data_IF_907591687790
#
_entry.id   IF_907591687790
#
_cell.length_a   1.000
_cell.length_b   1.000
_cell.length_c   1.000
_cell.angle_alpha   90.00
_cell.angle_beta   90.00
_cell.angle_gamma   90.00
#
_symmetry.space_group_name_H-M   'P 1'
#
loop_
_entity.id
_entity.type
_entity.pdbx_description
1 polymer ?
#
# COMPACT_ATOMS: atom_id res chain seq x y z
N UNK A 1 18.79 8.20 15.32
CA UNK A 1 17.82 8.01 14.03
C UNK A 1 18.25 6.25 14.06
N UNK A 2 17.24 5.63 13.50
CA UNK A 2 17.32 4.00 13.07
C UNK A 2 18.70 3.99 11.79
N UNK A 3 19.49 3.39 11.74
CA UNK A 3 20.53 3.33 10.75
C UNK A 3 19.38 3.00 9.66
N UNK A 4 19.75 3.44 8.62
CA UNK A 4 19.50 2.70 7.07
C UNK A 4 20.15 1.22 6.84
N UNK A 5 18.78 0.59 6.62
CA UNK A 5 19.27 -1.10 6.21
C UNK A 5 20.46 -1.04 5.23
N UNK A 6 21.09 -2.27 5.43
CA UNK A 6 22.58 -2.63 4.25
C UNK A 6 21.54 -2.79 3.06
N UNK A 7 22.51 -2.37 1.93
CA UNK A 7 22.10 -2.63 0.42
C UNK A 7 21.35 -4.08 0.36
N UNK A 8 22.29 -5.38 1.09
CA UNK A 8 21.58 -6.61 0.83
C UNK A 8 20.59 -6.54 1.63
N UNK A 9 20.59 -6.29 3.10
CA UNK A 9 19.19 -6.45 3.86
C UNK A 9 17.92 -5.77 2.94
N UNK A 10 18.11 -4.50 2.28
CA UNK A 10 16.87 -3.49 1.42
C UNK A 10 16.71 -4.87 0.45
N UNK A 11 17.48 -5.36 -0.31
CA UNK A 11 16.97 -6.29 -1.12
C UNK A 11 16.39 -7.64 -0.43
N UNK A 12 16.56 -7.93 0.15
CA UNK A 12 16.53 -9.56 1.04
C UNK A 12 14.50 -8.47 1.52
N UNK A 13 13.99 -7.78 2.12
CA UNK A 13 13.06 -7.35 2.23
C UNK A 13 12.51 -7.02 1.11
N UNK A 14 12.70 -6.60 -0.03
CA UNK A 14 12.17 -6.63 -0.89
C UNK A 14 11.80 -7.95 -1.58
N UNK A 15 12.44 -8.83 -1.89
CA UNK A 15 12.38 -10.03 -2.11
C UNK A 15 11.43 -10.82 -1.42
N UNK A 16 10.75 -10.66 0.15
CA UNK A 16 10.54 -11.20 0.97
C UNK A 16 8.96 -10.71 0.50
N UNK A 17 8.86 -9.43 0.54
CA UNK A 17 7.79 -8.85 0.04
C UNK A 17 6.96 -8.96 -1.18
N UNK A 18 7.51 -9.40 -2.36
CA UNK A 18 7.30 -9.58 -3.82
C UNK A 18 6.82 -11.61 -3.33
N UNK A 19 7.63 -12.14 -2.62
CA UNK A 19 7.20 -13.19 -2.39
C UNK A 19 6.11 -13.63 -1.68
N UNK A 20 5.62 -12.86 -0.63
CA UNK A 20 4.21 -12.66 0.07
C UNK A 20 3.71 -12.30 -1.26
N UNK A 21 3.22 -11.65 -1.91
CA UNK A 21 2.45 -11.46 -3.34
C UNK A 21 2.63 -12.72 -4.43
N UNK A 22 3.65 -12.69 -4.56
CA UNK A 22 3.21 -14.26 -5.44
C UNK A 22 3.21 -15.58 -4.78
N UNK A 23 3.29 -15.85 -3.08
CA UNK A 23 2.66 -17.02 -2.73
C UNK A 23 0.77 -16.76 -3.06
N UNK A 24 0.00 -15.63 -3.58
CA UNK A 24 -1.10 -15.83 -3.76
C UNK A 24 -1.69 -16.51 -4.83
N UNK A 25 -0.45 -15.94 -6.24
CA UNK A 25 -0.59 -16.73 -7.74
C UNK A 25 1.07 -16.88 -8.06
N UNK A 26 1.58 -18.13 -7.44
CA UNK A 26 2.74 -18.34 -8.22
C UNK A 26 3.28 -18.47 -9.33
N UNK A 27 2.49 -18.62 -9.83
CA UNK A 27 2.73 -18.48 -11.70
C UNK A 27 2.82 -17.33 -12.64
N UNK A 28 1.77 -16.32 -11.38
CA UNK A 28 2.17 -15.04 -12.40
C UNK A 28 3.12 -14.10 -12.20
N UNK A 29 3.27 -13.52 -12.76
CA UNK A 29 5.13 -13.06 -12.81
C UNK A 29 4.42 -11.36 -12.00
N UNK A 30 5.51 -10.84 -11.25
CA UNK A 30 5.62 -10.09 -10.46
C UNK A 30 6.43 -9.17 -10.88
N UNK A 31 6.02 -8.08 -12.29
CA UNK A 31 7.48 -7.12 -12.52
C UNK A 31 7.30 -5.86 -12.26
N UNK A 32 7.57 -5.53 -11.25
CA UNK A 32 7.73 -4.50 -10.56
C UNK A 32 8.44 -3.34 -10.79
N UNK A 33 9.63 -3.54 -11.53
CA UNK A 33 10.57 -2.86 -12.08
C UNK A 33 11.65 -2.18 -11.18
N UNK A 34 12.37 -0.92 -11.24
CA UNK A 34 12.68 -0.06 -9.98
C UNK A 34 11.30 0.76 -9.19
N UNK A 35 11.49 0.51 -8.03
CA UNK A 35 11.26 0.79 -6.68
C UNK A 35 11.83 2.37 -6.52
N UNK A 36 11.02 3.29 -5.59
CA UNK A 36 11.61 4.56 -5.13
C UNK A 36 13.03 4.38 -4.06
N UNK A 37 14.03 4.86 -4.61
CA UNK A 37 14.71 4.98 -3.32
C UNK A 37 14.32 5.51 -1.85
N UNK A 38 14.62 4.77 -1.29
CA UNK A 38 14.16 5.01 0.60
C UNK A 38 14.74 4.69 1.01
N UNK A 39 15.06 5.33 2.07
CA UNK A 39 16.05 4.93 3.62
C UNK A 39 15.36 3.78 4.61
N UNK A 40 14.22 3.67 4.24
CA UNK A 40 12.96 2.82 5.54
C UNK A 40 13.47 1.69 4.77
N UNK A 41 13.61 0.69 3.97
CA UNK A 41 13.38 -0.29 3.30
C UNK A 41 14.15 -1.04 4.01
N UNK A 42 13.70 -2.46 5.10
CA UNK A 42 14.47 -3.63 5.53
C UNK A 42 14.74 -2.83 7.24
N UNK A 43 14.38 -1.82 7.32
CA UNK A 43 14.22 -1.09 8.69
C UNK A 43 13.59 -1.69 9.84
N UNK A 44 14.15 -1.99 10.92
CA UNK A 44 12.66 -3.16 11.67
C UNK A 44 11.62 -1.80 12.44
N UNK A 45 11.90 -0.72 12.32
CA UNK A 45 10.50 -0.17 12.94
C UNK A 45 9.42 0.68 11.91
N UNK A 46 8.67 1.10 12.39
CA UNK A 46 7.43 1.37 11.29
C UNK A 46 7.33 1.73 9.84
N UNK A 47 8.14 2.58 10.06
CA UNK A 47 8.31 2.83 8.26
C UNK A 47 8.68 1.40 7.25
N UNK A 48 9.53 0.76 8.04
CA UNK A 48 10.15 -0.40 7.24
C UNK A 48 9.31 -1.30 7.04
N UNK A 49 8.54 -1.33 7.70
CA UNK A 49 6.79 -2.35 8.03
C UNK A 49 5.63 -1.79 6.94
N UNK A 50 5.60 -0.51 6.99
CA UNK A 50 4.96 0.16 6.04
C UNK A 50 5.69 0.04 4.33
N UNK A 51 6.69 0.00 4.13
CA UNK A 51 7.59 -0.01 2.92
C UNK A 51 8.02 -1.28 2.63
N UNK A 52 7.59 -2.90 3.43
CA UNK A 52 7.38 -3.55 3.32
C UNK A 52 5.91 -4.40 2.65
N UNK A 53 4.70 -3.66 3.08
CA UNK A 53 3.71 -3.64 2.33
C UNK A 53 3.61 -2.98 1.22
N UNK A 54 3.93 -1.98 0.96
CA UNK A 54 4.19 -1.08 -0.59
C UNK A 54 4.94 -2.00 -1.94
N UNK A 55 6.21 -2.37 -0.63
CA UNK A 55 6.62 -3.43 -2.09
C UNK A 55 5.87 -4.78 -2.44
N UNK A 56 4.98 -5.35 -1.37
CA UNK A 56 3.82 -6.36 -1.17
C UNK A 56 2.62 -5.28 -2.51
N UNK A 57 2.20 -5.04 -2.51
CA UNK A 57 1.02 -3.86 -3.15
C UNK A 57 1.51 -3.57 -4.56
N UNK A 58 2.43 -3.11 -4.94
CA UNK A 58 3.38 -2.86 -5.86
C UNK A 58 3.42 -3.99 -6.85
N UNK A 59 4.15 -5.42 -6.08
CA UNK A 59 3.70 -6.95 -6.63
C UNK A 59 2.63 -7.19 -7.09
N UNK A 60 1.68 -6.71 -6.29
CA UNK A 60 0.43 -7.37 -6.32
C UNK A 60 -0.34 -6.84 -7.63
N UNK A 61 -0.08 -5.46 -7.54
CA UNK A 61 -0.47 -4.41 -8.72
C UNK A 61 0.18 -4.84 -10.10
N UNK A 62 1.13 -5.35 -10.54
CA UNK A 62 1.78 -5.88 -11.31
C UNK A 62 1.39 -7.52 -11.67
N UNK A 63 1.28 -7.57 -10.68
CA UNK A 63 0.80 -9.16 -11.00
C UNK A 63 -1.07 -9.25 -12.02
N UNK A 64 -1.83 -8.47 -11.55
CA UNK A 64 -2.71 -7.94 -12.05
C UNK A 64 -3.11 -7.98 -13.20
N UNK A 65 -2.14 -6.80 -13.36
CA UNK A 65 -1.55 -6.71 -14.58
C UNK A 65 -1.30 -7.69 -15.87
N UNK A 66 -0.63 -8.33 -15.60
CA UNK A 66 -0.21 -9.42 -15.79
C UNK A 66 -1.05 -10.73 -16.24
N UNK A 67 -1.81 -10.50 -15.73
CA UNK A 67 -3.40 -11.95 -16.14
C UNK A 67 -4.18 -11.22 -17.55
N UNK A 68 -4.68 -12.55 -18.17
CA UNK A 68 -5.77 -12.10 -18.87
C UNK A 68 -6.96 -11.91 -18.60
N UNK A 69 -7.85 -11.42 -19.39
CA UNK A 69 -9.98 -10.93 -19.02
C UNK A 69 -10.45 -12.51 -18.60
N UNK A 70 -9.64 -13.40 -18.54
CA UNK A 70 -10.69 -14.54 -18.70
C UNK A 70 -9.79 -15.70 -17.45
N UNK A 71 -8.52 -15.00 -17.03
CA UNK A 71 -7.35 -15.42 -15.96
C UNK A 71 -8.51 -15.26 -14.65
N UNK A 72 -8.78 -16.62 -13.91
CA UNK A 72 -9.31 -16.65 -12.97
C UNK A 72 -8.37 -15.85 -11.46
N UNK A 73 -6.63 -15.85 -11.41
CA UNK A 73 -5.99 -15.27 -10.50
C UNK A 73 -6.12 -13.77 -10.74
N UNK A 74 -6.68 -13.19 -11.83
CA UNK A 74 -7.13 -11.51 -11.73
C UNK A 74 -7.82 -11.55 -10.07
N UNK A 75 -9.20 -12.15 -10.65
CA UNK A 75 -9.99 -11.29 -9.51
C UNK A 75 -8.90 -11.89 -7.54
N UNK A 76 -8.92 -13.08 -7.65
CA UNK A 76 -7.82 -13.53 -6.18
C UNK A 76 -7.61 -12.34 -6.13
N UNK A 77 -6.53 -12.18 -7.40
CA UNK A 77 -4.85 -11.16 -6.47
C UNK A 77 -6.02 -9.67 -6.48
N UNK A 78 -6.69 -8.96 -6.96
CA UNK A 78 -7.43 -7.82 -6.99
C UNK A 78 -8.35 -8.19 -5.59
N UNK A 79 -9.04 -9.14 -5.03
CA UNK A 79 -9.28 -9.11 -4.05
C UNK A 79 -8.55 -9.18 -2.90
N UNK A 80 -7.25 -9.49 -3.27
CA UNK A 80 -6.50 -9.75 -1.83
C UNK A 80 -5.67 -8.46 -1.94
N UNK A 81 -5.51 -7.60 -2.69
CA UNK A 81 -4.63 -6.27 -3.43
C UNK A 81 -5.51 -5.51 -2.54
N UNK A 82 -7.28 -5.03 -2.96
CA UNK A 82 -8.07 -4.14 -1.84
C UNK A 82 -7.76 -4.65 -0.70
N UNK A 83 -7.78 -5.55 0.16
CA UNK A 83 -8.54 -6.10 1.54
C UNK A 83 -7.04 -5.79 1.77
N UNK A 84 -5.73 -6.17 1.78
CA UNK A 84 -4.75 -5.46 2.19
C UNK A 84 -3.98 -4.10 2.03
N UNK A 85 -4.64 -3.41 0.96
CA UNK A 85 -4.66 -2.15 0.79
C UNK A 85 -5.51 -1.03 2.34
N UNK A 86 -7.02 -1.50 2.29
CA UNK A 86 -7.76 -1.40 3.49
C UNK A 86 -7.11 -1.81 4.80
N UNK A 87 -6.50 -2.70 5.00
CA UNK A 87 -5.96 -3.18 6.57
C UNK A 87 -4.79 -2.32 6.48
N UNK A 88 -4.33 -1.85 5.20
CA UNK A 88 -2.87 -1.21 5.70
C UNK A 88 -3.04 0.37 6.07
N UNK A 89 -3.76 0.73 5.15
CA UNK A 89 -4.50 2.23 4.97
C UNK A 89 -4.82 2.50 6.87
N UNK A 90 -5.75 1.80 7.02
CA UNK A 90 -6.69 2.01 8.56
C UNK A 90 -5.50 1.58 9.60
N UNK A 91 -4.70 0.63 9.10
CA UNK A 91 -3.83 0.53 10.24
C UNK A 91 -2.69 1.93 10.92
N UNK A 92 -2.30 2.17 9.29
CA UNK A 92 -1.23 3.55 9.63
C UNK A 92 -1.85 4.27 10.09
N UNK A 93 -2.95 5.01 9.94
CA UNK A 93 -3.79 6.03 10.32
C UNK A 93 -4.02 5.71 11.77
N UNK A 94 -4.03 4.95 12.07
CA UNK A 94 -4.52 4.21 13.46
C UNK A 94 -2.93 4.28 14.49
N UNK A 95 -1.85 4.10 13.70
CA UNK A 95 -0.76 3.87 14.74
C UNK A 95 0.21 4.56 14.27
N UNK A 96 0.16 5.75 13.19
CA UNK A 96 1.10 6.38 12.08
C UNK A 96 0.68 7.73 12.27
N UNK A 97 -0.27 8.21 11.55
CA UNK A 97 -1.07 8.93 11.56
C UNK A 97 -1.66 10.01 12.25
N UNK A 98 -2.36 9.16 13.14
CA UNK A 98 -3.17 9.86 14.53
C UNK A 98 -2.25 10.08 15.48
N UNK A 99 -1.08 9.85 15.39
CA UNK A 99 0.18 10.54 16.47
C UNK A 99 0.88 11.93 15.35
N UNK A 100 1.52 11.76 14.49
CA UNK A 100 1.77 12.82 13.16
C UNK A 100 0.81 13.93 13.52
N UNK A 101 -0.24 13.61 13.44
CA UNK A 101 -1.23 13.98 13.14
C UNK A 101 -1.54 15.59 14.08
N UNK A 102 -0.91 15.38 15.93
CA UNK A 102 -0.88 15.94 16.59
C UNK A 102 -0.14 16.76 16.64
N UNK A 103 0.84 17.05 15.49
CA UNK A 103 1.40 18.01 15.60
C UNK A 103 1.79 19.11 14.26
N UNK A 104 1.80 19.95 14.60
CA UNK A 104 0.98 21.09 13.86
C UNK A 104 2.58 21.13 12.31
N UNK A 105 3.51 20.91 12.74
CA UNK A 105 4.74 21.00 11.64
C UNK A 105 4.19 19.32 10.72
N UNK A 106 3.70 18.42 10.89
CA UNK A 106 3.46 17.38 10.29
C UNK A 106 2.09 16.87 9.60
N UNK A 107 1.35 18.33 10.36
CA UNK A 107 -0.66 17.71 10.29
C UNK A 107 -0.87 18.21 9.00
N UNK A 108 -0.27 18.65 7.48
CA UNK A 108 -0.58 19.20 6.51
C UNK A 108 -0.78 17.68 5.60
N UNK A 109 0.71 16.98 5.76
CA UNK A 109 1.59 15.31 5.69
C UNK A 109 0.55 14.69 6.09
N UNK A 110 -0.56 13.90 7.30
CA UNK A 110 -1.33 13.35 7.75
C UNK A 110 -2.25 13.46 7.35
N UNK A 111 -2.88 14.82 6.65
CA UNK A 111 -4.16 15.31 6.38
C UNK A 111 -4.05 14.41 4.89
N UNK A 112 -3.01 15.02 4.21
CA UNK A 112 -2.77 14.78 2.82
C UNK A 112 -3.06 12.99 2.52
N UNK A 113 -2.23 12.12 3.30
CA UNK A 113 -2.22 10.52 3.22
C UNK A 113 -3.52 10.17 3.30
N UNK A 114 -4.79 10.77 4.68
CA UNK A 114 -5.75 10.24 4.93
C UNK A 114 -6.85 10.51 3.79
N UNK A 115 -6.55 11.58 2.96
CA UNK A 115 -7.27 12.50 1.51
C UNK A 115 -6.83 10.83 0.72
N UNK A 116 -5.85 10.57 0.22
CA UNK A 116 -5.28 10.05 -0.62
C UNK A 116 -5.94 8.17 -0.29
N UNK A 117 -5.94 7.86 1.04
CA UNK A 117 -6.75 6.71 1.43
C UNK A 117 -8.01 6.86 1.22
N UNK A 118 -8.67 7.61 1.55
CA UNK A 118 -10.15 8.06 1.02
C UNK A 118 -10.52 8.35 -0.70
N UNK A 119 -9.63 8.58 -1.22
CA UNK A 119 -9.50 8.50 -2.70
C UNK A 119 -9.05 6.93 -3.29
N UNK A 120 -8.54 6.41 -2.60
CA UNK A 120 -8.24 4.96 -2.99
C UNK A 120 -9.04 4.28 -3.08
N UNK A 121 -10.04 4.30 -1.69
CA UNK A 121 -11.44 3.65 -1.59
C UNK A 121 -12.29 3.15 -2.65
N UNK A 122 -12.40 4.94 -3.07
CA UNK A 122 -13.68 4.73 -4.29
C UNK A 122 -12.98 4.57 -4.94
N UNK A 123 -11.51 4.40 -5.79
CA UNK A 123 -11.23 3.47 -6.87
C UNK A 123 -11.18 2.74 -6.90
N UNK A 124 -10.66 1.51 -5.61
CA UNK A 124 -10.64 0.52 -5.58
C UNK A 124 -12.41 -0.11 -5.63
N UNK A 125 -13.61 0.67 -5.08
CA UNK A 125 -15.26 0.36 -5.10
C UNK A 125 -15.18 0.34 -6.75
N UNK A 126 -14.74 1.58 -7.38
CA UNK A 126 -15.45 1.62 -8.87
C UNK A 126 -14.74 -0.19 -9.54
N UNK A 127 -13.33 0.02 -9.42
CA UNK A 127 -13.08 -1.56 -10.22
C UNK A 127 -13.60 -2.71 -9.70
N UNK A 128 -13.83 -2.66 -8.44
CA UNK A 128 -14.76 -4.00 -7.91
C UNK A 128 -15.99 -4.05 -8.10
N UNK A 129 -16.84 -2.99 -8.67
CA UNK A 129 -17.88 -2.94 -9.15
C UNK A 129 -17.92 -3.65 -10.56
N UNK A 130 -16.89 -3.03 -11.23
CA UNK A 130 -17.28 -3.22 -12.43
C UNK A 130 -16.62 -4.93 -13.49
N UNK A 131 -16.83 -5.21 -14.39
CA UNK A 131 -16.80 -6.81 -14.90
C UNK A 131 -15.48 -6.47 -15.46
N UNK A 132 -14.44 -7.39 -14.19
CA UNK A 132 -13.14 -7.57 -14.65
C UNK A 132 -12.40 -7.92 -16.15
N UNK A 133 -13.91 -9.23 -16.74
CA UNK A 133 -13.52 -9.77 -18.34
C UNK A 133 -13.88 -8.30 -18.97
N UNK A 134 -14.54 -7.36 -19.30
CA UNK A 134 -14.53 -6.66 -19.85
C UNK A 134 -13.29 -5.64 -20.12
N UNK A 135 -13.13 -5.09 -21.89
CA UNK A 135 -12.02 -4.74 -22.19
C UNK A 135 -12.15 -3.13 -21.12
N UNK A 136 -12.77 -2.48 -20.95
CA UNK A 136 -13.15 -1.18 -20.34
C UNK A 136 -12.53 -0.88 -18.99
N UNK A 137 -12.39 -2.37 -18.13
CA UNK A 137 -11.86 -2.58 -16.80
C UNK A 137 -9.96 -1.98 -16.50
N UNK A 138 -9.62 -2.44 -17.18
CA UNK A 138 -7.85 -1.96 -17.60
C UNK A 138 -7.58 -0.62 -17.47
N UNK A 139 -8.58 -0.03 -17.99
CA UNK A 139 -8.91 1.66 -18.21
C UNK A 139 -9.01 2.36 -16.68
N UNK A 140 -9.90 1.87 -15.18
CA UNK A 140 -10.21 1.70 -13.97
C UNK A 140 -9.13 1.21 -13.17
N UNK A 141 -8.14 0.17 -13.52
CA UNK A 141 -7.44 -0.47 -13.12
C UNK A 141 -6.38 0.29 -13.39
N UNK A 142 -5.98 0.89 -14.34
CA UNK A 142 -4.29 1.51 -14.26
C UNK A 142 -4.88 2.87 -13.90
N UNK A 143 -5.80 3.41 -13.73
CA UNK A 143 -5.91 4.63 -13.04
C UNK A 143 -5.91 4.24 -11.35
N UNK A 144 -6.35 3.39 -10.74
CA UNK A 144 -6.07 3.07 -9.61
C UNK A 144 -4.66 2.83 -9.41
N UNK A 145 -4.13 2.18 -10.37
CA UNK A 145 -2.25 1.63 -10.27
C UNK A 145 -2.04 3.08 -9.50
N UNK A 146 -1.89 3.89 -10.69
CA UNK A 146 -1.05 5.07 -11.02
C UNK A 146 -1.19 5.78 -9.50
N UNK A 147 -2.64 6.63 -9.24
CA UNK A 147 -2.83 6.98 -8.09
C UNK A 147 -2.37 5.96 -7.09
N UNK A 148 -2.37 5.12 -6.55
CA UNK A 148 -1.76 4.33 -5.47
C UNK A 148 -0.39 4.04 -5.40
N UNK A 149 0.32 3.81 -6.69
CA UNK A 149 1.61 4.00 -6.87
C UNK A 149 2.51 5.39 -6.18
N UNK A 150 1.30 6.36 -6.61
CA UNK A 150 1.80 8.03 -6.77
C UNK A 150 1.92 8.12 -4.94
N UNK A 151 0.72 7.74 -4.30
CA UNK A 151 0.48 7.95 -2.58
C UNK A 151 1.45 6.90 -2.47
N UNK A 152 2.32 5.99 -2.12
CA UNK A 152 2.65 5.34 -1.82
C UNK A 152 4.60 6.05 -1.94
N UNK A 153 4.25 6.67 -3.23
CA UNK A 153 6.06 7.03 -3.60
C UNK A 153 6.23 8.89 -2.86
N UNK A 154 4.74 8.97 -2.65
CA UNK A 154 4.61 10.67 -1.84
C UNK A 154 4.75 10.08 -0.31
N UNK A 155 4.87 8.77 0.34
CA UNK A 155 4.55 8.68 1.66
C UNK A 155 6.55 7.90 1.79
N UNK A 156 7.04 7.34 0.85
CA UNK A 156 8.16 7.07 0.94
C UNK A 156 9.34 8.07 0.44
N UNK A 157 8.86 9.04 0.15
CA UNK A 157 10.64 10.00 -0.04
C UNK A 157 10.30 11.20 0.66
N UNK A 158 9.01 11.71 0.72
CA UNK A 158 8.74 12.96 1.61
C UNK A 158 7.87 12.62 3.01
N UNK A 159 6.93 12.02 2.66
CA UNK A 159 5.83 12.42 4.06
C UNK A 159 6.69 11.05 5.42
N UNK A 160 7.08 10.05 5.48
CA UNK A 160 7.53 9.30 6.32
C UNK A 160 8.93 10.00 6.61
N UNK A 161 9.81 10.70 5.65
CA UNK A 161 11.39 11.68 5.97
C UNK A 161 10.48 12.73 6.91
N UNK A 162 9.27 13.46 6.54
CA UNK A 162 9.13 14.20 7.99
C UNK A 162 8.44 13.76 9.02
N UNK A 163 7.45 12.58 9.20
CA UNK A 163 6.88 12.40 10.10
C UNK A 163 8.14 11.56 11.08
N UNK A 164 9.36 11.27 10.37
CA UNK A 164 10.25 10.58 11.26
C UNK A 164 10.86 11.71 11.96
N UNK A 165 11.16 12.69 11.66
CA UNK A 165 11.73 13.97 12.46
C UNK A 165 10.77 14.24 14.15
N UNK A 166 9.99 13.89 14.04
CA UNK A 166 8.69 13.99 15.07
C UNK A 166 9.00 13.11 16.03
N UNK A 167 9.63 11.58 15.61
CA UNK A 167 9.20 10.48 16.41
C UNK A 167 10.27 10.13 16.59
N UNK A 168 10.16 9.76 18.14
CA UNK A 168 11.53 8.92 19.00
C UNK A 168 11.35 7.37 18.44
N UNK A 169 12.86 6.92 18.69
CA UNK A 169 12.75 5.16 18.52
C UNK A 169 11.78 4.45 18.99
N UNK A 170 11.77 4.65 20.85
CA UNK A 170 10.37 4.13 21.02
C UNK A 170 8.87 3.91 20.22
N UNK A 171 8.77 5.54 19.97
CA UNK A 171 7.49 5.72 19.27
C UNK A 171 7.19 4.88 18.05
N UNK A 172 8.81 4.51 17.06
CA UNK A 172 8.54 3.94 15.55
C UNK A 172 8.10 2.26 16.31
N UNK A 173 8.81 1.92 17.41
CA UNK A 173 8.81 0.61 17.54
C UNK A 173 7.59 0.07 18.02
N UNK A 174 7.13 1.32 19.15
CA UNK A 174 5.28 0.64 19.60
C UNK A 174 4.11 1.03 18.52
N UNK A 175 4.54 2.24 17.63
CA UNK A 175 4.22 1.85 16.17
C UNK A 175 3.73 1.00 15.35
N UNK A 176 5.00 0.10 15.68
CA UNK A 176 5.17 -1.29 14.40
C UNK A 176 4.11 -2.13 15.13
N UNK A 177 4.31 -2.38 16.63
CA UNK A 177 3.62 -2.77 17.18
C UNK A 177 1.64 -2.76 16.91
N UNK A 178 1.46 -1.58 17.38
CA UNK A 178 0.19 -1.12 16.56
C UNK A 178 -0.22 -1.33 15.33
N UNK A 179 0.26 -1.16 14.56
CA UNK A 179 -0.03 -1.38 12.84
C UNK A 179 0.29 -2.59 13.01
N UNK A 180 1.03 -3.31 13.40
CA UNK A 180 0.74 -4.92 13.10
C UNK A 180 -0.79 -5.53 13.47
N UNK A 181 -0.85 -5.05 14.61
CA UNK A 181 -1.73 -5.78 15.58
C UNK A 181 -3.30 -5.48 14.61
N UNK A 182 -3.32 -4.15 14.45
CA UNK A 182 -4.65 -3.03 13.68
C UNK A 182 -5.04 -3.39 12.29
N UNK A 183 -3.92 -3.75 11.26
CA UNK A 183 -3.84 -4.20 9.97
C UNK A 183 -4.13 -5.76 10.06
N UNK A 184 -3.79 -6.91 10.96
CA UNK A 184 -4.57 -7.98 10.92
C UNK A 184 -5.51 -7.95 11.02
N UNK A 185 -6.22 -6.96 12.09
CA UNK A 185 -7.95 -6.84 12.39
C UNK A 185 -8.41 -5.79 11.24
N UNK A 186 -8.31 -4.90 10.69
CA UNK A 186 -8.93 -4.52 9.82
C UNK A 186 -8.63 -5.21 8.50
N UNK A 187 -7.41 -5.91 7.96
CA UNK A 187 -8.07 -6.47 7.04
C UNK A 187 -8.68 -7.96 7.10
N UNK A 188 -9.24 -8.43 7.98
CA UNK A 188 -9.81 -9.08 8.33
C UNK A 188 -11.41 -8.98 7.96
N UNK A 189 -11.46 -7.52 8.78
CA UNK A 189 -13.09 -7.30 8.57
C UNK A 189 -13.04 -6.03 6.93
N UNK A 190 -12.17 -6.29 6.16
CA UNK A 190 -12.37 -5.37 5.12
C UNK A 190 -13.61 -5.68 4.24
N UNK A 191 -14.35 -5.23 3.99
CA UNK A 191 -15.70 -5.11 3.04
C UNK A 191 -15.05 -4.65 1.93
N UNK A 192 -15.21 -5.56 0.52
CA UNK A 192 -14.77 -5.14 -0.90
C UNK A 192 -16.21 -4.34 -1.34
N UNK A 193 -16.89 -2.58 -1.35
CA UNK A 193 -17.49 -2.23 -1.51
C UNK A 193 -17.27 -2.59 -3.10
N UNK A 194 -18.54 -2.36 -3.92
CA UNK A 194 -18.74 -1.94 -5.36
C UNK A 194 -19.96 -1.12 -5.56
N UNK A 195 -19.13 0.27 -5.70
CA UNK A 195 -19.48 1.24 -6.74
C UNK A 195 -19.31 1.99 -7.45
N UNK A 196 -20.20 2.46 -8.44
CA UNK A 196 -19.84 2.91 -9.63
C UNK A 196 -19.66 4.21 -9.06
N UNK A 197 -18.74 4.99 -9.98
CA UNK A 197 -17.85 6.42 -9.64
C UNK A 197 -19.31 7.35 -10.92
N UNK A 198 -19.65 8.05 -10.25
CA UNK A 198 -20.52 8.91 -10.90
C UNK A 198 -20.01 9.53 -11.86
N UNK A 199 -18.91 10.56 -11.51
CA UNK A 199 -18.10 10.67 -12.41
C UNK A 199 -16.89 10.16 -13.48
N UNK A 200 -16.10 10.50 -14.59
CA UNK A 200 -15.41 9.89 -15.44
C UNK A 200 -14.11 10.26 -14.15
N UNK A 201 -13.25 9.02 -14.45
CA UNK A 201 -11.83 9.27 -14.03
C UNK A 201 -11.24 9.70 -14.98
N UNK A 202 -10.99 11.14 -14.44
CA UNK A 202 -10.09 11.73 -15.62
C UNK A 202 -9.09 11.62 -16.55
#
# INVERSE_FOLDING_TARGET
>A
MPRQASPTKQREAKAASVARAKSIAPDVPARIGSTPATKFRGNPAIFGRLVEDHDKHRALLAMIDATGPKDPERKTLFEEFVRDVHGHAAAEEQALWSTVMRNPDTTEFARHAVGDHHKLDKLMADAAARDMTAPGWLRHFAALKEEYLDHILEEETEQFVEAEKVLTPKDQTYMRQVFNRRKKAEKASAEIEKKIALSPIA
#
